data_IF_731198790266
#
_entry.id   IF_731198790266
#
_cell.length_a   1.000
_cell.length_b   1.000
_cell.length_c   1.000
_cell.angle_alpha   90.00
_cell.angle_beta   90.00
_cell.angle_gamma   90.00
#
_symmetry.space_group_name_H-M   'P 1'
#
loop_
_entity.id
_entity.type
_entity.pdbx_description
1 polymer ?
#
# COMPACT_ATOMS: atom_id res chain seq x y z
N UNK A 1 57.46 17.74 38.03
CA UNK A 1 56.85 16.32 38.81
C UNK A 1 55.88 15.39 38.54
N UNK A 2 56.63 14.36 38.25
CA UNK A 2 56.26 13.18 36.87
C UNK A 2 55.28 12.18 38.18
N UNK A 3 53.88 12.15 38.16
CA UNK A 3 53.45 11.16 38.65
C UNK A 3 52.93 9.95 37.69
N UNK A 4 53.41 8.86 37.79
CA UNK A 4 53.15 7.75 36.86
C UNK A 4 52.06 6.93 37.35
N UNK A 5 50.86 6.74 36.55
CA UNK A 5 49.55 6.19 37.34
C UNK A 5 49.84 4.57 36.06
N UNK A 6 49.84 3.28 37.13
CA UNK A 6 50.16 2.37 36.93
C UNK A 6 48.57 1.30 36.61
N UNK A 7 48.16 0.92 35.58
CA UNK A 7 47.09 0.17 34.87
C UNK A 7 47.67 -1.54 35.20
N UNK A 8 46.74 -2.15 36.07
CA UNK A 8 46.82 -3.60 36.17
C UNK A 8 45.55 -4.28 35.95
N UNK A 9 45.91 -5.48 34.78
CA UNK A 9 45.18 -6.14 34.02
C UNK A 9 44.09 -7.11 35.01
N UNK A 10 42.99 -6.78 34.85
CA UNK A 10 41.87 -8.13 34.79
C UNK A 10 41.40 -8.48 34.37
N UNK A 11 41.24 -9.65 33.89
CA UNK A 11 40.68 -10.53 33.38
C UNK A 11 39.12 -11.00 33.41
N UNK A 12 38.28 -10.32 33.72
CA UNK A 12 36.44 -11.29 34.32
C UNK A 12 35.89 -11.46 32.87
N UNK A 13 35.42 -12.57 32.22
CA UNK A 13 34.29 -12.27 30.63
C UNK A 13 33.00 -12.75 32.35
N UNK A 14 31.97 -12.13 31.91
CA UNK A 14 31.39 -12.01 32.46
C UNK A 14 29.51 -12.14 31.48
N UNK A 15 28.86 -13.09 31.07
CA UNK A 15 28.20 -13.78 30.11
C UNK A 15 26.57 -12.62 31.21
N UNK A 16 25.88 -12.19 29.86
CA UNK A 16 24.40 -11.71 30.75
C UNK A 16 23.51 -12.58 30.32
N UNK A 17 22.41 -13.53 30.38
CA UNK A 17 21.32 -13.81 29.96
C UNK A 17 20.84 -13.11 29.35
N UNK A 18 20.75 -13.50 27.93
CA UNK A 18 20.13 -12.62 26.47
C UNK A 18 18.10 -13.34 26.67
N UNK A 19 17.11 -12.45 26.42
CA UNK A 19 15.79 -12.81 26.36
C UNK A 19 15.50 -13.43 24.93
N UNK A 20 14.95 -14.50 25.16
CA UNK A 20 15.09 -15.52 23.68
C UNK A 20 14.90 -14.71 21.99
N UNK A 21 15.67 -14.92 21.31
CA UNK A 21 15.90 -14.86 19.92
C UNK A 21 16.80 -14.35 19.99
N UNK A 22 17.97 -13.45 20.98
CA UNK A 22 19.67 -12.97 20.41
C UNK A 22 20.27 -13.95 20.94
N UNK A 23 21.62 -14.23 20.48
CA UNK A 23 22.46 -14.86 20.29
C UNK A 23 23.78 -14.17 21.67
N UNK A 24 23.95 -15.16 22.17
CA UNK A 24 24.93 -14.90 23.58
C UNK A 24 25.67 -13.79 23.28
N UNK A 25 25.83 -12.60 23.60
CA UNK A 25 26.63 -10.96 23.62
C UNK A 25 27.67 -11.42 24.53
N UNK A 26 28.90 -11.73 23.76
CA UNK A 26 30.11 -11.65 24.83
C UNK A 26 30.68 -10.02 24.17
N UNK A 27 31.05 -9.58 25.88
CA UNK A 27 31.83 -8.47 25.93
C UNK A 27 33.07 -8.77 27.21
N UNK A 28 34.03 -8.20 26.16
CA UNK A 28 35.35 -8.36 26.55
C UNK A 28 35.38 -6.68 27.97
N UNK A 29 35.10 -6.40 29.29
CA UNK A 29 35.32 -5.65 30.02
C UNK A 29 36.80 -4.50 29.79
N UNK A 30 36.31 -3.48 29.32
CA UNK A 30 37.99 -2.45 29.69
C UNK A 30 37.90 -1.86 30.69
N UNK A 31 40.11 -1.45 31.02
CA UNK A 31 40.46 -0.85 31.62
C UNK A 31 40.21 0.53 32.02
N UNK A 32 40.00 1.03 33.28
CA UNK A 32 40.25 2.27 33.45
C UNK A 32 41.25 3.35 34.27
N UNK A 33 42.32 3.77 33.57
CA UNK A 33 43.25 4.78 34.40
C UNK A 33 42.37 5.91 35.16
N UNK A 34 42.79 6.43 36.21
CA UNK A 34 42.41 7.19 36.93
C UNK A 34 42.84 8.77 36.51
N UNK A 35 42.12 9.57 36.63
CA UNK A 35 42.72 10.86 37.11
C UNK A 35 41.52 11.94 37.39
N UNK A 36 41.85 13.36 38.11
CA UNK A 36 41.18 14.61 38.15
C UNK A 36 39.71 15.02 38.70
N UNK A 37 39.00 15.38 39.92
CA UNK A 37 38.41 16.08 40.87
C UNK A 37 36.97 16.63 40.20
N UNK A 38 36.17 16.03 39.50
CA UNK A 38 34.61 16.35 40.00
C UNK A 38 34.39 14.94 39.58
N UNK A 39 33.45 14.00 40.50
CA UNK A 39 32.55 13.18 40.25
C UNK A 39 31.69 13.39 39.17
N UNK A 40 31.41 14.78 38.92
CA UNK A 40 30.65 14.71 38.04
C UNK A 40 30.70 14.47 36.35
N UNK A 41 32.47 14.92 36.16
CA UNK A 41 32.78 15.19 35.15
C UNK A 41 33.24 14.12 34.58
N UNK A 42 34.01 12.94 35.93
CA UNK A 42 34.23 11.61 35.86
C UNK A 42 33.29 10.59 35.19
N UNK A 43 31.62 11.15 35.80
CA UNK A 43 30.74 10.47 35.55
C UNK A 43 30.21 10.44 33.46
N UNK A 44 29.83 11.47 33.34
CA UNK A 44 30.42 12.42 32.03
C UNK A 44 31.53 12.00 31.26
N UNK A 45 32.72 11.74 31.27
CA UNK A 45 33.71 11.17 30.66
C UNK A 45 33.06 9.30 30.27
N UNK A 46 33.24 8.55 31.58
CA UNK A 46 32.69 7.15 31.42
C UNK A 46 31.65 6.80 30.67
N UNK A 47 30.33 8.25 30.89
CA UNK A 47 29.57 7.21 30.04
C UNK A 47 29.70 7.81 28.51
N UNK A 48 30.00 8.84 28.78
CA UNK A 48 30.49 9.23 27.38
C UNK A 48 31.52 7.97 25.82
N UNK A 49 32.49 7.86 27.01
CA UNK A 49 33.25 6.99 26.39
C UNK A 49 33.03 5.43 26.10
N UNK A 50 32.45 5.11 27.45
CA UNK A 50 31.06 3.54 27.46
C UNK A 50 30.25 3.64 25.79
N UNK A 51 29.58 4.71 25.75
CA UNK A 51 28.20 5.10 24.70
C UNK A 51 29.10 4.82 23.55
N UNK A 52 30.32 5.60 23.17
CA UNK A 52 31.42 5.85 22.08
C UNK A 52 31.68 4.31 22.14
N UNK A 53 32.37 3.57 22.62
CA UNK A 53 32.75 1.88 22.26
C UNK A 53 31.46 0.76 22.34
N UNK A 54 30.32 1.07 22.94
CA UNK A 54 29.46 0.11 22.97
C UNK A 54 28.43 0.68 21.09
N UNK A 55 28.71 1.83 20.63
CA UNK A 55 28.38 2.58 19.18
C UNK A 55 28.78 1.85 18.26
N UNK A 56 30.64 1.29 18.88
CA UNK A 56 31.23 1.46 17.69
C UNK A 56 31.04 -0.38 17.51
N UNK A 57 30.49 -1.28 18.57
CA UNK A 57 30.61 -2.73 18.90
C UNK A 57 29.33 -3.24 18.47
N UNK A 58 28.72 -2.28 18.44
CA UNK A 58 27.03 -2.70 18.26
C UNK A 58 26.60 -1.91 16.84
N UNK A 59 27.08 -2.78 15.95
CA UNK A 59 26.68 -2.45 14.55
C UNK A 59 25.43 -2.72 14.37
N UNK A 60 24.32 -1.93 14.42
CA UNK A 60 23.05 -1.71 13.53
C UNK A 60 23.21 -2.39 12.13
N UNK A 61 23.51 -4.25 12.52
CA UNK A 61 23.17 -4.69 10.68
C UNK A 61 21.50 -3.97 10.25
N UNK A 62 21.63 -3.47 8.96
CA UNK A 62 20.23 -2.57 8.54
C UNK A 62 19.56 -4.30 8.11
N UNK A 63 18.97 -4.91 9.06
CA UNK A 63 17.79 -5.89 8.30
C UNK A 63 16.78 -5.12 7.57
N UNK A 64 17.30 -5.18 6.51
CA UNK A 64 16.94 -4.80 5.10
C UNK A 64 14.90 -4.89 5.79
N UNK A 65 14.09 -3.93 5.62
CA UNK A 65 12.68 -4.04 5.59
C UNK A 65 11.96 -5.66 5.27
N UNK A 66 11.84 -6.42 6.06
CA UNK A 66 11.53 -7.70 5.49
C UNK A 66 10.31 -7.74 4.72
N UNK A 67 10.48 -8.20 3.29
CA UNK A 67 9.82 -7.53 2.33
C UNK A 67 8.64 -8.50 1.91
N UNK A 68 7.70 -8.41 1.68
CA UNK A 68 6.12 -9.06 1.73
C UNK A 68 6.52 -10.50 0.59
N UNK A 69 6.16 -11.51 0.60
CA UNK A 69 6.37 -12.42 -0.15
C UNK A 69 5.02 -12.58 -1.18
N UNK A 70 5.14 -12.24 -2.69
CA UNK A 70 4.41 -12.81 -3.15
C UNK A 70 3.54 -13.90 -3.75
N UNK A 71 2.41 -14.76 -2.76
CA UNK A 71 1.86 -15.75 -2.85
C UNK A 71 1.11 -16.32 -4.16
N UNK A 72 0.54 -15.18 -5.00
CA UNK A 72 -0.36 -15.64 -5.73
C UNK A 72 -0.90 -14.26 -6.34
N UNK A 73 -1.04 -14.48 -8.15
CA UNK A 73 -1.78 -13.09 -8.79
C UNK A 73 -3.06 -13.67 -9.39
N UNK A 74 -3.97 -12.93 -9.41
CA UNK A 74 -4.80 -13.73 -9.92
C UNK A 74 -5.61 -12.35 -11.10
N UNK A 75 -6.53 -12.38 -12.03
CA UNK A 75 -6.85 -11.30 -12.96
C UNK A 75 -8.20 -12.34 -13.08
N UNK A 76 -9.11 -11.06 -13.12
CA UNK A 76 -10.37 -11.05 -13.37
C UNK A 76 -11.07 -10.35 -14.51
N UNK A 77 -12.22 -10.44 -14.91
CA UNK A 77 -12.55 -9.37 -15.95
C UNK A 77 -14.37 -9.40 -15.54
N UNK A 78 -14.67 -8.21 -15.48
CA UNK A 78 -15.75 -7.99 -15.23
C UNK A 78 -16.81 -7.16 -15.91
N UNK A 79 -17.86 -7.23 -16.04
CA UNK A 79 -18.70 -6.31 -17.13
C UNK A 79 -19.71 -5.38 -16.47
N UNK A 80 -19.82 -3.93 -16.56
CA UNK A 80 -20.53 -3.02 -16.19
C UNK A 80 -21.29 -2.24 -17.24
N UNK A 81 -22.32 -2.29 -16.76
CA UNK A 81 -23.55 -1.86 -17.92
C UNK A 81 -24.11 -0.29 -17.02
N UNK A 82 -24.33 0.73 -17.62
CA UNK A 82 -24.65 1.53 -17.07
C UNK A 82 -25.51 2.39 -18.26
N UNK A 83 -26.73 3.26 -17.79
CA UNK A 83 -27.49 3.81 -18.82
C UNK A 83 -27.56 5.44 -18.44
N UNK A 84 -27.04 6.41 -19.05
CA UNK A 84 -27.33 7.99 -18.83
C UNK A 84 -28.41 8.38 -19.68
N UNK A 85 -29.36 9.16 -18.94
CA UNK A 85 -30.37 9.89 -19.67
C UNK A 85 -29.99 10.88 -19.71
N UNK A 86 -30.17 11.55 -20.79
CA UNK A 86 -29.79 13.36 -21.15
C UNK A 86 -30.92 13.59 -21.13
N UNK A 87 -30.40 15.26 -20.26
CA UNK A 87 -31.03 16.22 -19.45
C UNK A 87 -31.99 16.64 -20.91
N UNK A 88 -31.30 16.96 -21.54
CA UNK A 88 -32.06 17.37 -23.29
C UNK A 88 -31.96 16.21 -24.07
N UNK A 89 -32.25 16.26 -24.99
CA UNK A 89 -32.04 15.21 -26.54
C UNK A 89 -31.01 16.32 -27.01
N UNK A 90 -29.62 15.26 -27.44
CA UNK A 90 -28.61 15.41 -28.32
C UNK A 90 -28.94 15.44 -29.60
N UNK A 91 -28.29 16.36 -30.45
CA UNK A 91 -28.14 16.09 -32.33
C UNK A 91 -26.92 15.47 -32.49
N UNK A 92 -25.71 15.35 -31.46
CA UNK A 92 -24.44 14.64 -32.07
C UNK A 92 -24.01 14.45 -30.37
N UNK A 93 -23.25 13.41 -30.58
CA UNK A 93 -22.47 12.60 -29.17
C UNK A 93 -21.08 13.71 -29.67
N UNK A 94 -20.29 14.55 -28.83
CA UNK A 94 -19.33 14.49 -29.25
C UNK A 94 -17.81 13.91 -28.51
N UNK A 95 -18.14 13.48 -27.16
CA UNK A 95 -17.21 13.16 -26.15
C UNK A 95 -17.62 12.27 -24.80
N UNK A 96 -17.14 11.34 -24.86
CA UNK A 96 -17.74 10.25 -23.80
C UNK A 96 -16.20 9.65 -23.02
N UNK A 97 -16.44 10.46 -21.64
CA UNK A 97 -14.79 10.15 -21.08
C UNK A 97 -15.22 9.58 -19.94
N UNK A 98 -14.53 8.26 -19.50
CA UNK A 98 -14.97 7.18 -18.49
C UNK A 98 -13.74 7.12 -17.29
N UNK A 99 -14.00 7.16 -15.99
CA UNK A 99 -12.70 7.14 -15.06
C UNK A 99 -13.51 6.63 -14.13
N UNK A 100 -12.42 6.01 -13.29
CA UNK A 100 -13.08 5.17 -11.49
C UNK A 100 -12.36 6.34 -10.74
N UNK A 101 -13.31 5.66 -10.12
CA UNK A 101 -12.89 6.43 -8.40
C UNK A 101 -12.89 5.82 -7.08
N UNK A 102 -12.73 6.11 -5.90
CA UNK A 102 -12.51 5.32 -5.07
C UNK A 102 -12.51 3.89 -5.10
N UNK A 103 -11.64 3.03 -5.68
CA UNK A 103 -11.39 1.97 -5.53
C UNK A 103 -10.51 1.40 -4.56
N UNK A 104 -11.06 0.66 -3.89
CA UNK A 104 -11.06 -0.46 -2.87
C UNK A 104 -11.03 -1.54 -2.86
N UNK A 105 -10.33 -2.50 -2.54
CA UNK A 105 -9.83 -3.79 -2.24
C UNK A 105 -9.86 -4.26 -1.35
N UNK A 106 -10.87 -5.49 -0.22
CA UNK A 106 -10.88 -5.59 0.98
C UNK A 106 -11.36 -6.96 0.85
N UNK A 107 -10.77 -7.38 2.02
CA UNK A 107 -10.85 -9.57 1.98
C UNK A 107 -11.54 -9.55 3.46
N UNK A 108 -12.80 -10.41 2.39
CA UNK A 108 -14.27 -10.55 3.34
C UNK A 108 -14.33 -12.09 3.65
N UNK A 109 -13.46 -13.14 3.39
CA UNK A 109 -13.45 -14.28 3.96
C UNK A 109 -11.99 -14.90 3.92
N UNK A 110 -11.80 -15.69 4.39
CA UNK A 110 -10.19 -15.87 4.86
C UNK A 110 -10.03 -17.68 4.75
N UNK A 111 -11.12 -18.43 4.80
CA UNK A 111 -11.26 -19.81 4.11
C UNK A 111 -11.13 -20.10 2.67
N UNK A 112 -11.10 -19.13 2.03
CA UNK A 112 -10.60 -18.87 0.61
C UNK A 112 -10.53 -17.33 0.67
N UNK A 113 -9.62 -16.55 0.11
CA UNK A 113 -9.33 -15.36 -0.39
C UNK A 113 -10.80 -14.94 -1.11
N UNK A 114 -11.78 -14.14 -0.63
CA UNK A 114 -12.81 -13.61 -1.05
C UNK A 114 -12.26 -11.90 -0.82
N UNK A 115 -12.05 -11.64 -2.13
CA UNK A 115 -12.12 -9.83 -2.09
C UNK A 115 -12.93 -9.25 -2.94
N UNK A 116 -13.49 -8.61 -1.71
CA UNK A 116 -14.39 -7.26 -2.23
C UNK A 116 -13.81 -6.03 -3.13
N UNK A 117 -14.33 -5.78 -4.79
CA UNK A 117 -13.66 -5.13 -5.08
C UNK A 117 -15.10 -3.77 -5.55
N UNK A 118 -14.66 -2.86 -4.70
CA UNK A 118 -15.74 -1.70 -4.86
C UNK A 118 -15.44 0.12 -5.36
N UNK A 119 -16.29 0.67 -5.89
CA UNK A 119 -15.25 1.57 -6.29
C UNK A 119 -16.56 2.53 -7.21
N UNK A 120 -16.62 3.95 -7.68
CA UNK A 120 -17.60 4.60 -8.43
C UNK A 120 -17.31 4.49 -10.25
N UNK A 121 -18.00 4.34 -10.86
CA UNK A 121 -17.39 4.77 -12.10
C UNK A 121 -17.79 6.22 -12.22
N UNK A 122 -17.79 7.49 -13.07
CA UNK A 122 -17.81 8.55 -13.21
C UNK A 122 -17.86 8.81 -14.81
N UNK A 123 -18.81 8.89 -15.37
CA UNK A 123 -19.09 9.11 -17.11
C UNK A 123 -19.35 10.34 -16.91
N UNK A 124 -18.89 10.89 -18.26
CA UNK A 124 -18.95 12.71 -18.42
C UNK A 124 -19.34 12.13 -20.33
N UNK A 125 -20.20 13.05 -20.10
CA UNK A 125 -20.99 13.07 -22.11
C UNK A 125 -20.80 14.25 -21.97
N UNK A 126 -19.95 14.49 -22.97
CA UNK A 126 -20.17 15.77 -24.07
C UNK A 126 -21.46 15.77 -25.10
N UNK A 127 -22.33 16.46 -25.20
CA UNK A 127 -23.30 16.64 -26.49
C UNK A 127 -23.57 17.63 -27.12
N UNK A 128 -24.17 17.65 -28.09
CA UNK A 128 -24.93 19.31 -29.01
C UNK A 128 -26.72 19.05 -28.38
N UNK A 129 -26.97 19.69 -28.26
CA UNK A 129 -28.40 19.66 -27.93
C UNK A 129 -29.21 19.74 -29.02
N UNK A 130 -30.41 19.18 -29.26
CA UNK A 130 -31.58 20.35 -30.41
C UNK A 130 -31.44 21.58 -30.24
N UNK A 131 -31.48 22.27 -29.40
CA UNK A 131 -30.59 23.36 -29.17
C UNK A 131 -29.68 23.93 -29.62
N UNK A 132 -29.07 23.37 -30.26
CA UNK A 132 -27.90 24.05 -30.92
C UNK A 132 -26.41 24.02 -30.30
N UNK A 133 -26.43 24.19 -28.53
CA UNK A 133 -25.81 24.29 -27.25
C UNK A 133 -24.87 23.23 -27.37
N UNK A 134 -23.65 23.29 -26.67
CA UNK A 134 -22.77 22.59 -25.88
C UNK A 134 -23.68 22.36 -25.17
N UNK A 135 -23.52 20.88 -23.90
CA UNK A 135 -24.07 20.34 -22.56
C UNK A 135 -22.90 19.15 -22.06
N UNK A 136 -23.58 18.93 -20.60
CA UNK A 136 -22.39 18.58 -20.31
C UNK A 136 -23.16 17.37 -19.30
N UNK A 137 -23.04 16.41 -19.35
CA UNK A 137 -23.87 15.48 -18.41
C UNK A 137 -22.91 14.55 -17.92
N UNK A 138 -22.90 14.32 -16.01
CA UNK A 138 -22.38 13.48 -15.45
C UNK A 138 -23.07 12.41 -14.73
N UNK A 139 -22.91 11.19 -14.69
CA UNK A 139 -23.46 10.55 -13.96
C UNK A 139 -21.80 9.49 -13.47
N UNK A 140 -22.56 9.30 -11.80
CA UNK A 140 -21.74 8.38 -11.07
C UNK A 140 -22.20 7.35 -10.80
N UNK A 141 -22.22 5.86 -10.98
CA UNK A 141 -22.72 4.85 -11.08
C UNK A 141 -21.62 4.15 -9.97
N UNK A 142 -22.08 3.72 -8.91
CA UNK A 142 -21.42 2.61 -7.87
C UNK A 142 -21.17 1.05 -8.39
N UNK A 143 -20.48 0.65 -8.08
CA UNK A 143 -20.19 -1.00 -8.13
C UNK A 143 -19.41 -1.44 -7.55
N UNK A 144 -19.85 -2.94 -7.13
CA UNK A 144 -19.04 -3.76 -6.12
C UNK A 144 -18.88 -5.24 -7.08
N UNK A 145 -18.28 -5.94 -7.46
CA UNK A 145 -17.51 -7.18 -7.03
C UNK A 145 -17.10 -8.53 -5.87
N UNK A 146 -17.51 -9.30 -6.45
CA UNK A 146 -16.55 -10.01 -5.16
C UNK A 146 -16.06 -11.44 -6.27
N UNK A 147 -14.66 -11.36 -5.66
CA UNK A 147 -13.61 -12.17 -5.93
C UNK A 147 -12.88 -13.23 -5.20
N UNK A 148 -12.77 -14.45 -5.68
CA UNK A 148 -12.83 -15.43 -5.15
C UNK A 148 -11.79 -15.74 -5.61
N UNK A 149 -10.33 -15.94 -4.95
CA UNK A 149 -9.29 -16.10 -5.22
C UNK A 149 -8.61 -18.24 -4.55
N UNK A 150 -8.67 -19.11 -5.55
CA UNK A 150 -8.81 -20.41 -5.29
C UNK A 150 -7.74 -20.53 -4.61
N UNK A 151 -7.68 -21.48 -3.13
CA UNK A 151 -5.70 -21.44 -2.57
C UNK A 151 -6.24 -21.52 -0.76
N UNK A 152 -5.22 -22.10 -0.64
CA UNK A 152 -5.05 -21.87 1.21
C UNK A 152 -4.01 -20.79 1.42
N UNK A 153 -4.31 -20.04 2.58
CA UNK A 153 -3.63 -18.90 2.29
C UNK A 153 -3.51 -18.86 4.38
N UNK A 154 -2.59 -18.10 4.40
CA UNK A 154 -1.89 -18.36 5.68
C UNK A 154 -2.89 -16.23 6.41
N UNK A 155 -3.21 -16.55 7.72
CA UNK A 155 -4.37 -15.74 8.20
C UNK A 155 -3.75 -14.51 8.30
N UNK A 156 -2.67 -13.89 7.71
CA UNK A 156 -2.31 -12.43 8.02
C UNK A 156 -1.59 -12.18 6.41
N UNK A 157 -2.44 -12.34 5.31
CA UNK A 157 -2.39 -11.57 4.10
C UNK A 157 -2.75 -10.28 3.94
N UNK A 158 -2.29 -10.32 2.87
CA UNK A 158 -2.15 -8.78 2.52
C UNK A 158 -2.47 -8.97 0.62
N UNK A 159 -3.72 -7.86 0.54
CA UNK A 159 -3.74 -7.82 -0.91
C UNK A 159 -3.54 -6.61 -1.30
N UNK A 160 -3.21 -6.66 -2.77
CA UNK A 160 -3.23 -5.40 -3.33
C UNK A 160 -3.17 -5.49 -5.05
N UNK A 161 -4.42 -4.44 -5.32
CA UNK A 161 -5.19 -4.78 -6.60
C UNK A 161 -4.95 -3.70 -7.41
N UNK A 162 -5.19 -3.74 -8.61
CA UNK A 162 -5.53 -2.82 -9.86
C UNK A 162 -6.73 -2.91 -10.40
N UNK A 163 -7.28 -1.65 -10.81
CA UNK A 163 -8.55 -2.32 -11.78
C UNK A 163 -8.28 -1.25 -12.82
N UNK A 164 -8.51 -1.68 -13.74
CA UNK A 164 -8.71 -0.67 -15.28
C UNK A 164 -9.74 -1.15 -16.10
N UNK A 165 -10.30 -0.06 -16.86
CA UNK A 165 -10.99 -0.24 -18.04
C UNK A 165 -10.45 -0.89 -19.07
N UNK A 166 -10.63 -2.05 -19.85
CA UNK A 166 -10.20 -2.82 -20.66
C UNK A 166 -10.97 -2.26 -21.98
N UNK A 167 -12.24 -2.29 -22.11
CA UNK A 167 -12.95 -1.90 -23.22
C UNK A 167 -13.69 -1.05 -22.57
N UNK A 168 -15.17 -0.35 -23.75
CA UNK A 168 -15.81 0.67 -23.81
C UNK A 168 -16.71 0.55 -24.79
N UNK A 169 -17.93 -0.01 -24.65
CA UNK A 169 -19.16 -0.10 -25.79
C UNK A 169 -19.85 1.29 -25.32
N UNK A 170 -19.97 1.92 -26.28
CA UNK A 170 -20.59 3.37 -26.01
C UNK A 170 -22.29 2.81 -27.19
N UNK A 171 -23.66 2.72 -26.76
CA UNK A 171 -24.59 2.61 -27.64
C UNK A 171 -25.13 3.88 -27.42
N UNK A 172 -26.13 4.35 -28.80
CA UNK A 172 -27.05 5.71 -28.18
C UNK A 172 -28.38 5.01 -28.64
N UNK A 173 -29.24 5.75 -28.07
CA UNK A 173 -30.88 5.15 -27.87
C UNK A 173 -31.43 6.44 -28.93
N UNK A 174 -32.07 6.72 -29.98
CA UNK A 174 -32.21 8.29 -31.00
C UNK A 174 -33.79 7.19 -30.38
N UNK A 175 -34.42 8.30 -30.59
CA UNK A 175 -35.78 8.45 -30.53
C UNK A 175 -36.39 8.36 -32.19
N UNK A 176 -36.63 7.60 -32.93
CA UNK A 176 -37.22 7.34 -34.11
C UNK A 176 -37.73 8.19 -35.14
N UNK A 177 -38.33 9.07 -34.27
CA UNK A 177 -39.36 10.23 -35.09
C UNK A 177 -38.64 11.51 -35.24
N UNK A 178 -37.79 12.02 -34.01
CA UNK A 178 -36.71 13.21 -33.97
C UNK A 178 -35.62 12.96 -34.63
N UNK A 179 -34.88 11.40 -34.41
CA UNK A 179 -33.80 10.90 -34.73
C UNK A 179 -32.73 11.40 -33.70
N UNK A 180 -33.28 12.12 -32.85
CA UNK A 180 -32.26 12.79 -31.57
C UNK A 180 -31.97 11.59 -30.53
N UNK A 181 -30.44 11.99 -30.18
CA UNK A 181 -30.03 10.95 -29.28
C UNK A 181 -31.09 11.25 -27.63
N UNK A 182 -31.66 10.09 -27.39
CA UNK A 182 -32.72 10.51 -25.79
C UNK A 182 -31.57 9.62 -24.77
N UNK A 183 -30.53 8.93 -24.80
CA UNK A 183 -30.27 8.34 -23.26
C UNK A 183 -28.81 7.61 -24.59
N UNK A 184 -27.77 7.40 -23.27
CA UNK A 184 -26.68 6.73 -23.52
C UNK A 184 -26.23 5.82 -23.24
N UNK A 185 -26.53 4.44 -23.43
CA UNK A 185 -25.66 3.19 -22.59
C UNK A 185 -24.26 2.98 -22.80
N UNK A 186 -23.94 3.09 -21.69
CA UNK A 186 -22.10 2.93 -21.65
C UNK A 186 -21.83 1.55 -21.19
N UNK A 187 -21.31 0.37 -21.49
CA UNK A 187 -20.76 -0.52 -21.08
C UNK A 187 -19.22 -0.94 -20.93
N UNK A 188 -18.94 -0.93 -19.95
CA UNK A 188 -17.55 -0.95 -19.91
C UNK A 188 -17.20 -2.78 -18.86
N UNK A 189 -16.07 -2.79 -19.95
CA UNK A 189 -15.44 -4.27 -19.93
C UNK A 189 -14.17 -3.72 -18.69
N UNK A 190 -13.79 -3.97 -17.55
CA UNK A 190 -13.27 -3.86 -16.33
C UNK A 190 -12.14 -5.07 -16.12
N UNK A 191 -11.13 -5.05 -16.10
CA UNK A 191 -10.25 -6.32 -15.69
C UNK A 191 -9.20 -5.64 -13.92
N UNK A 192 -9.69 -6.43 -13.36
CA UNK A 192 -9.02 -6.37 -12.14
C UNK A 192 -7.38 -7.58 -12.05
N UNK A 193 -6.14 -6.99 -11.70
CA UNK A 193 -5.39 -7.65 -10.97
C UNK A 193 -5.11 -7.94 -9.60
N UNK A 194 -5.51 -8.52 -8.70
CA UNK A 194 -5.24 -9.01 -7.58
C UNK A 194 -3.99 -9.56 -6.98
N UNK A 195 -2.98 -9.34 -6.42
CA UNK A 195 -2.35 -9.56 -5.42
C UNK A 195 -2.20 -10.28 -4.16
N UNK A 196 -2.34 -11.48 -3.76
CA UNK A 196 -1.96 -11.99 -2.50
C UNK A 196 -0.40 -12.07 -1.77
N UNK A 197 -0.16 -11.63 -0.66
CA UNK A 197 1.21 -11.25 0.18
C UNK A 197 1.04 -12.29 1.00
N UNK A 198 2.09 -12.36 1.59
CA UNK A 198 2.34 -12.65 3.10
C UNK A 198 3.54 -11.75 3.81
N UNK A 199 3.44 -12.15 5.10
CA UNK A 199 4.51 -10.54 5.92
C UNK A 199 5.76 -11.89 5.55
N UNK A 200 6.98 -11.01 5.52
CA UNK A 200 8.10 -11.61 5.67
C UNK A 200 8.56 -12.01 6.85
N UNK A 201 8.83 -13.31 7.16
CA UNK A 201 9.18 -14.44 8.48
C UNK A 201 10.21 -13.52 8.88
#
# INVERSE_FOLDING_TARGET
MATSSRCSRGSGLSSLPAPAGSGPISCCLPFVCEYSTSIQRFNDQITRSVLARLQRRCVTIPVAPAQPVLLTSATFQETLTTTVTLTISATALNVVNVTLSNVRFEIVGISSIIVRVSGDVVATIQYTGIDGLPHTDTVTVPFVFLQTIPGTFPPNVTISGNLAIVNQIITVEEDPSTLAITAVTITLVLADTIQVFSPAA
#
